data_IF_567079309782
#
_entry.id   IF_567079309782
#
_cell.length_a   1.000
_cell.length_b   1.000
_cell.length_c   1.000
_cell.angle_alpha   90.00
_cell.angle_beta   90.00
_cell.angle_gamma   90.00
#
_symmetry.space_group_name_H-M   'P 1'
#
loop_
_entity.id
_entity.type
_entity.pdbx_description
1 polymer ?
#
# COMPACT_ATOMS: atom_id res chain seq x y z
N UNK A 1 5.55 43.90 -12.18
CA UNK A 1 5.85 42.84 -11.20
C UNK A 1 5.01 41.80 -11.79
N UNK A 2 5.70 40.28 -11.78
CA UNK A 2 4.85 39.20 -12.22
C UNK A 2 4.26 38.61 -10.86
N UNK A 3 3.00 38.89 -10.56
CA UNK A 3 2.89 38.23 -8.86
C UNK A 3 2.97 36.68 -9.28
N UNK A 4 3.71 36.12 -8.70
CA UNK A 4 4.18 35.21 -8.65
C UNK A 4 3.12 34.06 -7.39
N UNK A 5 1.80 34.42 -7.30
CA UNK A 5 1.11 33.35 -7.58
C UNK A 5 1.59 31.86 -7.55
N UNK A 6 2.11 31.69 -6.46
CA UNK A 6 2.40 30.05 -6.06
C UNK A 6 1.27 28.94 -6.36
N UNK A 7 1.51 28.71 -7.30
CA UNK A 7 0.37 27.46 -8.04
C UNK A 7 0.19 26.78 -7.33
N UNK A 8 -1.12 26.38 -6.49
CA UNK A 8 -1.26 25.51 -5.27
C UNK A 8 -1.13 24.15 -6.27
N UNK A 9 -0.83 23.22 -5.71
CA UNK A 9 -1.14 21.62 -5.91
C UNK A 9 -2.35 21.44 -5.71
N UNK A 10 -3.20 20.61 -6.55
CA UNK A 10 -4.04 20.20 -6.55
C UNK A 10 -4.33 18.94 -6.79
N UNK A 11 -5.23 18.19 -6.04
CA UNK A 11 -5.68 16.46 -6.27
C UNK A 11 -6.98 16.79 -6.75
N UNK A 12 -7.43 15.78 -7.84
CA UNK A 12 -8.83 15.03 -8.25
C UNK A 12 -8.33 13.40 -8.17
N UNK A 13 -9.56 13.34 -8.46
CA UNK A 13 -9.97 11.74 -7.83
C UNK A 13 -10.67 11.63 -9.14
N UNK A 14 -10.70 10.46 -9.73
CA UNK A 14 -11.68 9.79 -10.92
C UNK A 14 -11.64 8.27 -11.20
N UNK A 15 -12.89 7.81 -11.57
CA UNK A 15 -12.90 6.33 -11.05
C UNK A 15 -13.47 5.80 -9.99
N UNK A 16 -14.07 6.67 -9.23
CA UNK A 16 -13.71 6.31 -7.53
C UNK A 16 -14.94 5.09 -8.10
N UNK A 17 -14.70 3.97 -7.02
CA UNK A 17 -15.93 3.28 -6.51
C UNK A 17 -15.19 2.22 -5.67
N UNK A 18 -16.46 1.84 -5.38
CA UNK A 18 -16.35 1.09 -3.52
C UNK A 18 -16.36 -0.18 -3.79
N UNK A 19 -15.64 -0.89 -3.38
CA UNK A 19 -15.04 -2.53 -3.38
C UNK A 19 -15.55 -3.04 -1.88
N UNK A 20 -16.81 -3.63 -1.66
CA UNK A 20 -17.22 -4.13 -0.34
C UNK A 20 -16.95 -5.46 -0.46
N UNK A 21 -16.43 -5.96 -0.96
CA UNK A 21 -15.52 -7.55 -0.87
C UNK A 21 -14.24 -7.40 -0.26
N UNK A 22 -13.64 -6.49 -0.91
CA UNK A 22 -11.90 -6.10 -0.04
C UNK A 22 -12.62 -5.07 0.95
N UNK A 23 -13.50 -4.83 1.45
CA UNK A 23 -13.63 -3.61 2.45
C UNK A 23 -12.83 -2.10 2.49
N UNK A 24 -12.87 -1.56 0.87
CA UNK A 24 -12.16 -0.44 0.30
C UNK A 24 -12.55 0.47 -0.65
N UNK A 25 -12.19 1.73 -0.68
CA UNK A 25 -12.53 2.14 -1.87
C UNK A 25 -11.43 2.49 -2.74
N UNK A 26 -11.57 2.62 -4.28
CA UNK A 26 -10.51 2.34 -4.75
C UNK A 26 -10.62 3.35 -6.04
N UNK A 27 -9.28 3.93 -6.55
CA UNK A 27 -9.78 5.56 -7.35
C UNK A 27 -8.86 5.82 -8.45
N UNK A 28 -8.65 6.35 -8.77
CA UNK A 28 -7.19 6.89 -9.44
C UNK A 28 -6.97 8.26 -9.22
N UNK A 29 -6.03 8.95 -8.86
CA UNK A 29 -5.56 10.00 -8.22
C UNK A 29 -5.09 10.78 -9.68
N UNK A 30 -5.45 12.10 -9.87
CA UNK A 30 -4.36 13.40 -10.67
C UNK A 30 -3.81 14.22 -9.67
N UNK A 31 -2.78 14.26 -9.56
CA UNK A 31 -1.94 15.16 -9.21
C UNK A 31 -1.62 16.65 -10.38
N UNK A 32 -1.69 17.71 -9.79
CA UNK A 32 -1.78 18.72 -10.56
C UNK A 32 -0.41 19.84 -9.60
N UNK A 33 0.84 19.62 -10.34
CA UNK A 33 1.52 20.01 -9.73
C UNK A 33 2.31 21.15 -10.24
N UNK A 34 1.78 22.19 -10.81
CA UNK A 34 2.83 23.05 -12.21
C UNK A 34 3.89 23.98 -11.75
N UNK A 35 5.00 23.63 -11.82
CA UNK A 35 6.23 24.33 -11.64
C UNK A 35 6.68 23.83 -10.39
N UNK A 36 6.34 22.84 -9.96
CA UNK A 36 6.76 22.16 -8.40
C UNK A 36 7.32 20.90 -9.01
N UNK A 37 8.34 20.39 -8.02
CA UNK A 37 8.61 18.74 -8.31
C UNK A 37 7.17 18.06 -7.52
N UNK A 38 7.82 16.70 -8.12
CA UNK A 38 6.54 15.58 -7.78
C UNK A 38 6.04 15.41 -6.30
N UNK A 39 5.16 15.74 -5.89
CA UNK A 39 4.23 15.88 -4.84
C UNK A 39 4.68 14.45 -3.67
N UNK A 40 4.92 14.35 -2.61
CA UNK A 40 5.47 13.07 -2.14
C UNK A 40 4.26 12.60 -1.53
N UNK A 41 4.45 11.33 -1.33
CA UNK A 41 2.87 9.88 -0.92
C UNK A 41 2.66 10.98 0.39
N UNK A 42 3.41 10.81 1.36
CA UNK A 42 2.46 11.65 2.43
C UNK A 42 1.74 12.87 2.48
N UNK A 43 2.42 13.69 1.68
CA UNK A 43 1.55 14.48 1.62
C UNK A 43 -0.08 14.36 0.96
N UNK A 44 0.48 13.63 0.08
CA UNK A 44 -1.17 13.13 -0.84
C UNK A 44 -2.02 12.45 0.22
N UNK A 45 -1.26 11.83 0.90
CA UNK A 45 -2.04 10.62 2.23
C UNK A 45 -2.73 11.87 2.66
N UNK A 46 -2.40 12.74 3.59
CA UNK A 46 -2.76 13.35 4.05
C UNK A 46 -4.11 14.38 3.70
N UNK A 47 -3.70 14.89 2.24
CA UNK A 47 -5.26 15.65 1.38
C UNK A 47 -6.11 14.69 1.10
N UNK A 48 -6.41 13.65 1.04
CA UNK A 48 -6.89 12.76 0.87
C UNK A 48 -7.55 12.01 2.32
N UNK A 49 -6.45 11.96 3.54
CA UNK A 49 -7.34 12.02 4.90
C UNK A 49 -8.56 13.31 4.65
N UNK A 50 -8.42 14.40 4.39
CA UNK A 50 -8.78 15.68 4.52
C UNK A 50 -9.75 15.68 3.85
N UNK A 51 -9.80 15.42 2.54
CA UNK A 51 -10.94 15.34 1.41
C UNK A 51 -11.87 14.85 1.65
N UNK A 52 -11.31 13.23 2.13
CA UNK A 52 -12.73 12.00 2.38
C UNK A 52 -13.21 11.71 3.70
N UNK A 53 -12.97 12.88 4.63
CA UNK A 53 -12.69 12.46 6.22
C UNK A 53 -12.44 11.60 6.73
N UNK A 54 -11.25 10.25 6.31
CA UNK A 54 -10.94 9.62 6.77
C UNK A 54 -9.90 9.92 8.24
N UNK A 55 -10.47 9.09 9.00
CA UNK A 55 -10.05 9.31 10.95
C UNK A 55 -8.32 8.76 10.79
N UNK A 56 -8.12 7.69 10.12
CA UNK A 56 -7.19 7.05 10.17
C UNK A 56 -5.96 7.47 8.92
N UNK A 57 -4.90 7.94 8.37
CA UNK A 57 -4.27 7.97 7.59
C UNK A 57 -3.45 6.93 7.17
N UNK A 58 -3.55 5.94 8.18
CA UNK A 58 -2.23 4.76 7.95
C UNK A 58 -3.82 3.59 6.70
N UNK A 59 -4.50 3.95 6.58
CA UNK A 59 -5.84 2.92 6.11
C UNK A 59 -5.71 3.50 4.63
N UNK A 60 -4.78 4.86 4.15
CA UNK A 60 -4.86 5.01 2.97
C UNK A 60 -3.26 4.44 2.43
N UNK A 61 -3.67 4.06 1.09
CA UNK A 61 -2.45 3.32 0.16
C UNK A 61 -2.41 4.19 -1.27
N UNK A 62 -1.33 4.56 -1.58
CA UNK A 62 -1.13 5.36 -2.38
C UNK A 62 -0.07 4.75 -3.45
N UNK A 63 0.08 4.84 -4.64
CA UNK A 63 0.58 3.83 -5.20
C UNK A 63 1.02 4.53 -6.71
N UNK A 64 1.77 3.85 -7.32
CA UNK A 64 2.52 3.64 -9.11
C UNK A 64 1.89 5.21 -9.61
N UNK A 65 2.43 6.21 -9.21
CA UNK A 65 3.01 7.46 -10.20
C UNK A 65 3.52 7.59 -11.03
N UNK A 66 2.89 7.85 -12.05
CA UNK A 66 3.42 8.64 -13.40
C UNK A 66 3.58 10.23 -13.43
N UNK A 67 4.34 10.95 -13.82
CA UNK A 67 4.88 11.98 -14.02
C UNK A 67 4.65 12.36 -15.74
N UNK A 68 3.65 12.79 -16.10
CA UNK A 68 3.35 13.44 -17.81
C UNK A 68 4.50 13.81 -18.19
N UNK A 69 4.94 13.74 -19.54
CA UNK A 69 5.91 14.09 -20.15
C UNK A 69 5.40 15.79 -19.97
N UNK A 70 6.86 16.61 -19.72
CA UNK A 70 6.65 18.04 -19.76
C UNK A 70 6.39 18.68 -18.31
N UNK A 71 6.17 17.32 -17.54
CA UNK A 71 6.08 17.84 -15.87
C UNK A 71 4.70 18.42 -15.69
N UNK A 72 4.54 18.89 -14.43
CA UNK A 72 3.74 19.57 -13.97
C UNK A 72 2.02 18.41 -13.69
N UNK A 73 2.29 17.26 -13.73
CA UNK A 73 0.82 16.81 -13.83
C UNK A 73 1.66 15.13 -13.16
N UNK A 74 0.95 14.69 -12.37
CA UNK A 74 1.38 13.07 -11.77
C UNK A 74 -0.05 12.47 -12.12
N UNK A 75 0.04 11.00 -12.66
CA UNK A 75 -1.64 9.91 -12.18
C UNK A 75 -0.75 9.19 -11.76
N UNK A 76 -1.49 8.15 -10.36
CA UNK A 76 -1.16 7.58 -9.36
C UNK A 76 -2.70 6.89 -9.23
N UNK A 77 -2.86 5.72 -8.20
CA UNK A 77 -3.82 5.25 -8.11
C UNK A 77 -4.35 4.69 -6.22
N UNK A 78 -4.99 5.38 -5.94
CA UNK A 78 -5.50 5.31 -4.70
C UNK A 78 -5.98 4.52 -3.96
N UNK A 79 -6.06 4.14 -2.84
CA UNK A 79 -6.74 2.70 -1.83
C UNK A 79 -7.32 3.09 -0.79
N UNK A 80 -8.51 3.43 -0.01
CA UNK A 80 -9.30 3.70 0.83
C UNK A 80 -9.53 2.33 1.91
N UNK A 81 -9.36 1.78 3.07
CA UNK A 81 -9.64 1.29 3.60
C UNK A 81 -11.05 1.13 4.60
N UNK A 82 -11.61 0.74 4.73
CA UNK A 82 -12.66 0.96 5.89
C UNK A 82 -12.11 1.25 7.50
N UNK A 83 -10.71 0.25 7.71
CA UNK A 83 -10.26 0.55 8.87
C UNK A 83 -8.55 -0.21 8.77
N UNK A 84 -8.00 0.06 9.52
CA UNK A 84 -6.52 -0.59 9.52
C UNK A 84 -6.28 -1.73 9.45
N UNK A 85 -6.98 -2.88 10.33
CA UNK A 85 -7.12 -3.93 10.02
C UNK A 85 -7.59 -4.37 9.06
N UNK A 86 -8.88 -4.05 8.23
CA UNK A 86 -9.07 -4.67 7.00
C UNK A 86 -7.80 -4.58 6.18
N UNK A 87 -6.88 -3.30 6.02
CA UNK A 87 -6.53 -3.32 5.39
C UNK A 87 -4.60 -3.85 5.36
N UNK A 88 -4.71 -4.24 7.05
CA UNK A 88 -3.72 -5.56 7.27
C UNK A 88 -4.14 -6.73 6.81
N UNK A 89 -5.62 -6.87 6.50
CA UNK A 89 -5.71 -8.20 5.91
C UNK A 89 -5.89 -8.49 4.66
N UNK A 90 -6.22 -7.25 3.65
CA UNK A 90 -5.84 -7.61 2.23
C UNK A 90 -4.95 -7.02 1.28
N UNK A 91 -4.21 -5.78 2.08
CA UNK A 91 -3.25 -5.39 1.31
C UNK A 91 -2.06 -5.97 1.03
N UNK A 92 -1.20 -6.36 0.14
CA UNK A 92 -0.16 -6.87 0.14
C UNK A 92 0.90 -6.51 1.20
N UNK A 93 1.75 -7.41 1.36
CA UNK A 93 2.44 -6.88 2.89
C UNK A 93 3.50 -6.14 2.51
N UNK A 94 4.30 -6.25 0.62
CA UNK A 94 5.39 -4.71 0.90
C UNK A 94 4.90 -3.65 0.47
N UNK A 95 2.91 -3.74 0.01
CA UNK A 95 3.15 -2.39 0.68
C UNK A 95 2.70 -1.61 1.90
N UNK A 96 2.37 -2.78 3.11
CA UNK A 96 2.24 -2.86 4.36
C UNK A 96 3.61 -2.40 4.85
N UNK A 97 4.73 -2.49 4.40
CA UNK A 97 6.13 -2.85 5.25
C UNK A 97 6.62 -1.09 4.58
N UNK A 98 6.23 -0.70 3.10
CA UNK A 98 6.17 0.87 2.91
C UNK A 98 5.64 1.68 3.54
N UNK A 99 4.71 1.53 3.91
CA UNK A 99 3.95 2.29 4.78
C UNK A 99 4.20 2.27 6.43
N UNK A 100 4.99 1.64 7.30
CA UNK A 100 5.00 1.19 8.22
C UNK A 100 4.45 0.07 9.16
N UNK A 101 3.63 -0.49 8.08
CA UNK A 101 2.63 -1.54 9.25
C UNK A 101 2.96 -2.82 9.30
N UNK A 102 4.19 -3.10 8.42
CA UNK A 102 4.45 -4.02 8.73
C UNK A 102 6.04 -4.39 8.80
N UNK A 103 6.83 -5.47 8.86
CA UNK A 103 7.98 -5.64 9.46
C UNK A 103 8.61 -6.55 8.15
N UNK A 104 9.82 -6.06 7.65
CA UNK A 104 10.37 -6.70 6.62
C UNK A 104 11.15 -8.27 7.24
N UNK A 105 10.57 -9.02 6.57
CA UNK A 105 11.58 -10.57 6.97
C UNK A 105 13.47 -10.36 6.60
N UNK A 106 14.06 -10.10 7.24
CA UNK A 106 15.23 -10.07 6.95
C UNK A 106 15.96 -11.80 7.21
N UNK A 107 15.53 -12.31 6.30
CA UNK A 107 16.14 -13.68 6.14
C UNK A 107 17.16 -13.97 4.67
N UNK A 108 17.80 -14.72 4.92
CA UNK A 108 18.44 -15.06 3.65
C UNK A 108 17.85 -15.34 2.45
N UNK A 109 17.31 -15.34 1.56
CA UNK A 109 16.90 -15.52 0.29
C UNK A 109 16.82 -16.96 -0.20
N UNK A 110 18.08 -17.68 -0.27
CA UNK A 110 18.78 -19.12 0.06
C UNK A 110 17.79 -20.05 1.13
N UNK A 111 18.14 -19.36 1.96
CA UNK A 111 17.30 -20.34 3.28
C UNK A 111 15.87 -20.40 3.26
N UNK A 112 15.42 -18.93 2.98
CA UNK A 112 13.72 -19.11 2.61
C UNK A 112 13.14 -20.22 1.33
N UNK A 113 14.18 -20.53 0.50
CA UNK A 113 13.57 -21.18 -0.52
C UNK A 113 14.46 -22.42 -0.09
N UNK A 114 14.91 -22.75 0.18
CA UNK A 114 15.24 -24.11 1.04
C UNK A 114 14.34 -24.53 1.58
N UNK A 115 13.41 -23.80 3.09
CA UNK A 115 12.24 -24.14 3.36
C UNK A 115 11.34 -24.35 2.92
N UNK A 116 10.88 -23.76 1.42
CA UNK A 116 9.95 -23.72 0.86
C UNK A 116 9.97 -25.13 0.31
N UNK A 117 11.07 -25.31 -0.18
CA UNK A 117 11.23 -26.97 -0.96
C UNK A 117 11.19 -27.92 -0.24
N UNK A 118 11.35 -27.79 1.28
CA UNK A 118 11.08 -29.33 1.71
C UNK A 118 10.00 -29.35 2.35
N UNK A 119 9.03 -28.02 2.33
CA UNK A 119 7.55 -27.86 2.50
C UNK A 119 6.61 -28.79 1.42
N UNK A 120 7.50 -28.34 0.12
CA UNK A 120 7.06 -29.17 -1.10
C UNK A 120 6.79 -30.30 -0.61
N UNK A 121 7.67 -31.18 -0.38
CA UNK A 121 8.15 -32.51 -0.02
C UNK A 121 6.66 -33.53 0.62
N UNK A 122 5.69 -32.76 1.63
CA UNK A 122 4.58 -33.30 1.67
C UNK A 122 3.40 -32.63 1.43
N UNK A 123 2.60 -33.14 0.89
CA UNK A 123 1.20 -33.11 0.87
C UNK A 123 -0.07 -33.41 1.50
N UNK A 124 -0.85 -33.02 1.39
CA UNK A 124 -2.22 -33.18 1.74
C UNK A 124 -2.57 -33.13 3.17
N UNK A 125 -2.60 -33.78 4.29
CA UNK A 125 -3.11 -33.68 5.66
C UNK A 125 -1.85 -33.37 6.41
N UNK A 126 -0.95 -33.86 5.87
CA UNK A 126 0.75 -34.50 6.38
C UNK A 126 1.29 -33.38 6.43
N UNK A 127 0.89 -32.17 5.68
CA UNK A 127 1.48 -30.92 5.55
C UNK A 127 1.05 -30.14 6.72
N UNK A 128 -0.48 -30.28 6.91
CA UNK A 128 -0.74 -29.41 8.35
C UNK A 128 -0.18 -29.70 9.65
N UNK A 129 -0.22 -31.05 9.66
CA UNK A 129 0.81 -31.69 11.11
C UNK A 129 1.82 -31.44 11.43
N UNK A 130 3.03 -31.63 10.00
CA UNK A 130 4.25 -31.60 10.01
C UNK A 130 4.84 -29.84 10.33
N UNK A 131 3.55 -29.02 10.21
CA UNK A 131 3.81 -27.35 10.19
C UNK A 131 3.18 -27.26 11.77
N UNK A 132 2.14 -27.70 12.42
CA UNK A 132 1.76 -27.67 13.66
C UNK A 132 2.67 -28.46 14.90
N UNK A 133 3.36 -29.33 14.25
CA UNK A 133 4.49 -30.14 15.15
C UNK A 133 6.03 -29.05 15.43
N UNK A 134 6.04 -28.63 13.93
CA UNK A 134 7.24 -27.46 13.84
C UNK A 134 7.31 -26.14 14.99
N UNK A 135 6.07 -25.91 14.94
CA UNK A 135 5.32 -24.95 15.49
C UNK A 135 5.35 -25.73 17.29
N UNK A 136 4.85 -26.35 17.28
CA UNK A 136 4.74 -27.14 18.74
C UNK A 136 6.65 -27.31 19.29
N UNK A 137 7.40 -27.29 18.40
CA UNK A 137 9.13 -27.57 18.99
C UNK A 137 9.74 -26.51 19.43
N UNK A 138 8.96 -24.94 19.35
CA UNK A 138 9.21 -23.92 19.57
C UNK A 138 9.07 -23.13 21.05
N UNK A 139 8.35 -24.20 21.45
CA UNK A 139 7.43 -23.65 22.85
C UNK A 139 8.30 -24.34 23.97
N UNK A 140 9.55 -24.73 23.99
CA UNK A 140 10.51 -25.25 25.51
C UNK A 140 11.30 -24.17 25.20
#
# INVERSE_FOLDING_TARGET
MADNKEKAVSIRTRKFMTNRLLSRKQFVIDVNHPGKANVSKAELKQRLATLYDVKDPNSIFVFKFRTAFGGGKSTGFGLIYDSVESAKKFEPKYRLIRNGLATKVEKSRKQMKERKNRAKKIRGVKKTKAGDAAKGGKKK
#
